data_IF_558165576315
#
_entry.id   IF_558165576315
#
_cell.length_a   1.000
_cell.length_b   1.000
_cell.length_c   1.000
_cell.angle_alpha   90.00
_cell.angle_beta   90.00
_cell.angle_gamma   90.00
#
_symmetry.space_group_name_H-M   'P 1'
#
loop_
_entity.id
_entity.type
_entity.pdbx_description
1 polymer ?
#
# COMPACT_ATOMS: atom_id res chain seq x y z
N UNK A 1 -34.29 34.97 70.03
CA UNK A 1 -33.06 34.68 68.81
C UNK A 1 -33.77 34.71 67.61
N UNK A 2 -32.86 35.31 66.23
CA UNK A 2 -33.56 36.09 65.44
C UNK A 2 -34.14 34.99 63.99
N UNK A 3 -34.95 35.46 63.91
CA UNK A 3 -35.46 35.10 62.34
C UNK A 3 -34.54 35.65 60.96
N UNK A 4 -33.99 34.72 60.45
CA UNK A 4 -33.58 36.03 59.22
C UNK A 4 -34.37 35.36 57.79
N UNK A 5 -34.69 35.78 57.00
CA UNK A 5 -35.13 35.30 56.01
C UNK A 5 -34.55 34.85 54.99
N UNK A 6 -34.91 34.08 53.89
CA UNK A 6 -34.19 33.41 53.05
C UNK A 6 -34.99 34.51 51.44
N UNK A 7 -33.59 35.04 50.71
CA UNK A 7 -34.29 35.89 49.77
C UNK A 7 -34.01 34.91 48.36
N UNK A 8 -34.72 34.66 47.18
CA UNK A 8 -34.69 34.38 46.26
C UNK A 8 -33.63 34.76 45.09
N UNK A 9 -32.96 33.31 44.80
CA UNK A 9 -31.60 33.82 43.59
C UNK A 9 -32.60 33.77 42.17
N UNK A 10 -32.34 34.54 41.87
CA UNK A 10 -33.52 34.85 39.99
C UNK A 10 -32.73 33.56 39.18
N UNK A 11 -33.21 33.27 38.29
CA UNK A 11 -33.09 32.02 36.99
C UNK A 11 -32.53 33.46 35.97
N UNK A 12 -31.09 32.89 36.04
CA UNK A 12 -30.66 33.20 34.48
C UNK A 12 -30.72 32.29 33.75
N UNK A 13 -31.30 32.29 32.31
CA UNK A 13 -31.44 31.83 31.02
C UNK A 13 -29.89 31.70 30.00
N UNK A 14 -29.23 30.34 30.65
CA UNK A 14 -28.52 30.13 29.45
C UNK A 14 -29.00 30.16 28.33
N UNK A 15 -28.56 30.98 27.03
CA UNK A 15 -28.67 31.33 25.54
C UNK A 15 -28.29 30.17 25.01
N UNK A 16 -28.66 29.62 24.13
CA UNK A 16 -27.94 28.34 23.42
C UNK A 16 -27.62 27.99 22.20
N UNK A 17 -26.50 29.19 22.26
CA UNK A 17 -25.80 29.50 20.62
C UNK A 17 -25.93 28.17 19.97
N UNK A 18 -27.11 28.41 18.95
CA UNK A 18 -27.25 27.33 17.57
C UNK A 18 -26.06 27.77 16.79
N UNK A 19 -25.01 26.57 16.57
CA UNK A 19 -24.21 27.11 15.56
C UNK A 19 -24.65 26.28 13.85
N UNK A 20 -25.05 27.77 13.57
CA UNK A 20 -25.00 27.06 11.86
C UNK A 20 -24.64 26.25 11.16
N UNK A 21 -24.78 25.40 10.52
CA UNK A 21 -23.95 24.46 9.15
C UNK A 21 -23.33 25.52 8.58
N UNK A 22 -22.02 24.91 8.00
CA UNK A 22 -21.75 25.66 6.72
C UNK A 22 -22.27 25.43 5.25
N UNK A 23 -22.64 26.45 4.58
CA UNK A 23 -23.26 26.41 3.55
C UNK A 23 -21.90 25.31 2.30
N UNK A 24 -22.84 24.71 1.41
CA UNK A 24 -22.59 23.71 0.68
C UNK A 24 -22.06 23.94 -0.69
N UNK A 25 -20.41 23.83 -0.91
CA UNK A 25 -19.99 24.67 -2.38
C UNK A 25 -18.67 24.75 -1.85
N UNK A 26 -17.89 23.92 -1.87
CA UNK A 26 -16.51 24.12 -2.05
C UNK A 26 -15.82 22.97 -3.15
N UNK A 27 -15.79 23.47 -4.13
CA UNK A 27 -15.35 22.55 -5.15
C UNK A 27 -13.58 21.91 -5.17
N UNK A 28 -13.84 20.53 -5.05
CA UNK A 28 -12.42 20.25 -4.98
C UNK A 28 -11.17 20.38 -6.14
N UNK A 29 -10.64 21.52 -5.27
CA UNK A 29 -9.34 21.48 -6.19
C UNK A 29 -8.51 20.27 -6.64
N UNK A 30 -8.45 20.48 -7.72
CA UNK A 30 -7.44 19.22 -8.10
C UNK A 30 -5.89 19.62 -7.47
N UNK A 31 -5.31 18.66 -6.61
CA UNK A 31 -3.61 18.74 -6.60
C UNK A 31 -3.16 18.09 -7.95
N UNK A 32 -3.55 19.35 -9.06
CA UNK A 32 -2.33 18.67 -9.81
C UNK A 32 -1.18 19.08 -9.77
N UNK A 33 -0.09 18.26 -9.37
CA UNK A 33 1.20 17.92 -9.05
C UNK A 33 1.87 19.15 -9.95
N UNK A 34 2.57 19.97 -9.33
CA UNK A 34 3.06 20.50 -10.23
C UNK A 34 5.02 20.03 -11.19
N UNK A 35 5.26 20.23 -12.27
CA UNK A 35 6.34 19.08 -12.77
C UNK A 35 7.28 19.38 -12.08
N UNK A 36 8.21 18.73 -11.88
CA UNK A 36 9.62 18.83 -10.88
C UNK A 36 10.61 18.81 -12.06
N UNK A 37 11.07 20.30 -12.25
CA UNK A 37 11.34 20.68 -13.30
C UNK A 37 13.19 20.21 -13.43
N UNK A 38 13.73 19.61 -12.46
CA UNK A 38 15.09 19.05 -12.90
C UNK A 38 15.44 17.78 -12.59
N UNK A 39 14.27 16.52 -13.15
CA UNK A 39 14.54 15.40 -13.28
C UNK A 39 15.57 15.31 -14.48
N UNK A 40 15.84 15.75 -15.40
CA UNK A 40 16.72 16.03 -17.03
C UNK A 40 17.58 14.98 -16.95
N UNK A 41 18.88 14.68 -16.02
CA UNK A 41 20.10 14.21 -15.51
C UNK A 41 19.80 12.78 -15.40
N UNK A 42 18.53 12.66 -14.57
CA UNK A 42 17.91 11.50 -14.43
C UNK A 42 17.56 10.48 -15.62
N UNK A 43 16.28 11.30 -16.33
CA UNK A 43 16.08 11.17 -17.47
C UNK A 43 16.70 11.08 -19.29
N UNK A 44 18.66 11.65 -18.71
CA UNK A 44 19.18 11.21 -19.96
C UNK A 44 19.40 10.10 -19.67
N UNK A 45 20.24 9.69 -18.10
CA UNK A 45 20.21 8.11 -17.85
C UNK A 45 19.56 7.29 -18.22
N UNK A 46 18.11 7.19 -18.18
CA UNK A 46 17.21 6.72 -18.91
C UNK A 46 16.86 6.64 -20.38
N UNK A 47 17.51 7.39 -20.57
CA UNK A 47 17.64 7.13 -22.78
C UNK A 47 18.77 6.47 -22.80
N UNK A 48 19.77 6.57 -22.11
CA UNK A 48 21.10 5.27 -22.37
C UNK A 48 20.83 4.16 -21.68
N UNK A 49 20.18 4.14 -20.56
CA UNK A 49 19.82 2.90 -20.55
C UNK A 49 18.86 1.96 -21.29
N UNK A 50 18.19 2.79 -22.74
CA UNK A 50 17.10 2.06 -23.80
C UNK A 50 17.58 1.74 -24.64
N UNK A 51 18.83 2.26 -25.11
CA UNK A 51 20.03 1.59 -26.20
C UNK A 51 19.99 0.25 -26.21
N UNK A 52 20.42 -0.33 -24.62
CA UNK A 52 20.95 -1.56 -24.21
C UNK A 52 19.99 -3.20 -24.10
N UNK A 53 18.38 -2.10 -24.09
CA UNK A 53 17.59 -3.00 -23.92
C UNK A 53 16.98 -3.68 -25.32
N UNK A 54 17.31 -3.32 -26.60
CA UNK A 54 16.77 -3.98 -27.72
C UNK A 54 18.02 -5.11 -28.42
N UNK A 55 17.84 -5.96 -27.97
CA UNK A 55 18.28 -7.30 -28.60
C UNK A 55 17.18 -8.72 -29.32
N UNK A 56 17.41 -8.48 -30.26
CA UNK A 56 17.23 -9.85 -30.91
C UNK A 56 15.90 -10.38 -31.03
N UNK A 57 14.55 -10.15 -31.56
CA UNK A 57 14.20 -11.56 -32.16
C UNK A 57 14.27 -12.78 -32.79
N UNK A 58 14.91 -13.95 -32.13
CA UNK A 58 14.58 -15.54 -32.53
C UNK A 58 13.85 -16.05 -32.69
N UNK A 59 13.19 -16.94 -32.84
CA UNK A 59 12.13 -17.81 -32.41
C UNK A 59 12.80 -19.03 -32.09
N UNK A 60 12.65 -19.89 -31.21
CA UNK A 60 12.12 -21.67 -31.35
C UNK A 60 12.14 -22.47 -29.82
N UNK A 61 11.33 -22.46 -29.73
CA UNK A 61 10.79 -24.02 -29.11
C UNK A 61 12.19 -23.94 -27.32
N UNK A 62 11.78 -23.16 -26.19
CA UNK A 62 12.20 -23.21 -25.08
C UNK A 62 11.70 -22.04 -24.19
N UNK A 63 10.26 -22.04 -23.92
CA UNK A 63 8.81 -21.24 -23.32
C UNK A 63 9.21 -20.84 -22.25
N UNK A 64 9.14 -21.81 -21.64
CA UNK A 64 8.97 -21.40 -19.61
C UNK A 64 10.22 -20.85 -19.41
N UNK A 65 11.14 -21.42 -18.94
CA UNK A 65 12.15 -21.00 -18.82
C UNK A 65 12.68 -19.73 -18.92
N UNK A 66 12.84 -19.29 -20.24
CA UNK A 66 13.16 -18.06 -20.82
C UNK A 66 12.46 -17.15 -20.63
N UNK A 67 11.20 -17.37 -20.54
CA UNK A 67 9.70 -16.28 -20.31
C UNK A 67 10.18 -16.03 -18.65
N UNK A 68 10.66 -16.70 -17.91
CA UNK A 68 10.71 -16.71 -16.74
C UNK A 68 12.48 -15.62 -16.13
N UNK A 69 13.09 -15.90 -17.31
CA UNK A 69 14.30 -15.07 -16.77
C UNK A 69 14.17 -14.04 -17.41
N UNK A 70 13.13 -13.24 -18.39
CA UNK A 70 13.26 -12.17 -18.83
C UNK A 70 12.12 -11.69 -17.91
N UNK A 71 11.13 -12.10 -17.43
CA UNK A 71 10.87 -11.40 -16.34
C UNK A 71 11.13 -11.19 -15.22
N UNK A 72 12.48 -11.80 -14.66
CA UNK A 72 13.01 -11.78 -13.66
C UNK A 72 13.96 -10.56 -14.00
N UNK A 73 14.11 -10.63 -15.46
CA UNK A 73 15.08 -9.55 -15.17
C UNK A 73 14.48 -7.95 -15.42
N UNK A 74 13.22 -8.16 -16.15
CA UNK A 74 12.45 -6.73 -16.22
C UNK A 74 12.21 -6.25 -15.15
N UNK A 75 11.84 -7.12 -13.95
CA UNK A 75 12.14 -7.04 -12.27
C UNK A 75 12.82 -6.20 -11.43
N UNK A 76 13.96 -6.86 -12.16
CA UNK A 76 15.73 -6.55 -11.63
C UNK A 76 16.02 -4.60 -11.99
N UNK A 77 15.86 -4.97 -13.11
CA UNK A 77 15.82 -3.49 -13.97
C UNK A 77 15.17 -2.49 -13.58
N UNK A 78 13.88 -3.01 -13.43
CA UNK A 78 12.73 -1.49 -12.63
C UNK A 78 13.25 -1.08 -11.27
N UNK A 79 13.48 -2.50 -10.90
CA UNK A 79 13.91 -1.96 -9.36
C UNK A 79 15.38 -1.24 -8.97
N UNK A 80 16.43 -1.37 -9.78
CA UNK A 80 17.29 -0.77 -10.11
C UNK A 80 16.74 0.12 -10.39
N UNK A 81 16.36 1.02 -11.69
CA UNK A 81 16.01 2.53 -12.06
C UNK A 81 14.99 2.83 -10.99
N UNK A 82 14.36 2.21 -10.30
CA UNK A 82 13.46 2.91 -9.25
C UNK A 82 14.71 3.44 -7.77
N UNK A 83 15.75 2.32 -7.10
CA UNK A 83 16.78 2.45 -6.44
C UNK A 83 17.63 3.84 -7.56
N UNK A 84 18.32 3.86 -8.15
CA UNK A 84 18.49 5.46 -8.75
C UNK A 84 17.59 6.54 -8.72
N UNK A 85 16.46 6.51 -9.19
CA UNK A 85 15.56 7.82 -9.01
C UNK A 85 15.76 8.08 -7.59
N UNK A 86 15.87 6.71 -6.77
CA UNK A 86 15.72 7.28 -5.47
C UNK A 86 16.59 7.84 -4.86
N UNK A 87 18.04 7.03 -5.02
CA UNK A 87 19.02 8.03 -4.86
C UNK A 87 19.43 9.47 -5.08
N UNK A 88 18.94 9.78 -6.30
CA UNK A 88 19.12 11.25 -7.31
C UNK A 88 18.05 12.32 -5.91
N UNK A 89 16.98 11.68 -6.05
CA UNK A 89 15.83 12.59 -5.24
C UNK A 89 16.29 12.69 -3.71
N UNK A 90 16.76 11.50 -3.32
CA UNK A 90 17.11 11.88 -1.93
C UNK A 90 18.40 12.90 -1.72
N UNK A 91 19.34 12.85 -2.63
CA UNK A 91 20.27 13.77 -2.88
C UNK A 91 19.59 15.51 -3.13
N UNK A 92 18.96 15.46 -3.69
CA UNK A 92 18.24 16.84 -4.16
C UNK A 92 17.43 17.26 -2.70
N UNK A 93 17.12 15.96 -2.04
CA UNK A 93 16.16 16.50 -0.79
C UNK A 93 16.87 17.10 0.41
N UNK A 94 18.23 16.28 0.64
CA UNK A 94 19.37 16.27 1.58
C UNK A 94 19.61 18.00 1.61
N UNK A 95 19.96 18.84 0.08
CA UNK A 95 20.25 19.90 0.05
C UNK A 95 19.42 21.21 -0.02
N UNK A 96 18.00 20.68 0.24
CA UNK A 96 16.59 21.37 0.29
C UNK A 96 16.74 21.81 1.76
N UNK A 97 16.70 23.64 2.00
CA UNK A 97 16.05 24.03 3.38
C UNK A 97 14.99 22.79 4.32
N UNK A 98 15.13 23.14 5.50
CA UNK A 98 14.70 21.83 6.68
C UNK A 98 13.07 22.14 6.30
N UNK A 99 12.38 23.62 5.81
CA UNK A 99 10.97 23.56 5.64
C UNK A 99 10.33 23.07 4.56
N UNK A 100 11.49 22.85 2.88
CA UNK A 100 11.27 22.29 1.62
C UNK A 100 11.35 20.80 1.68
N UNK A 101 11.96 20.23 2.57
CA UNK A 101 12.39 18.86 2.51
C UNK A 101 11.17 17.97 2.64
N UNK A 102 11.16 17.34 1.82
CA UNK A 102 9.91 16.24 1.41
C UNK A 102 10.02 15.00 1.98
N UNK A 103 8.43 14.35 2.57
CA UNK A 103 8.75 13.39 3.77
C UNK A 103 8.63 12.47 1.71
N UNK A 104 8.59 11.32 2.74
CA UNK A 104 8.48 9.89 1.99
C UNK A 104 9.06 9.89 0.44
N UNK A 105 10.06 10.08 0.40
CA UNK A 105 11.27 10.22 -1.26
C UNK A 105 10.66 9.11 -2.13
N UNK A 106 10.88 7.76 -1.48
CA UNK A 106 10.95 6.38 -1.91
C UNK A 106 9.14 6.55 -2.77
N UNK A 107 7.68 7.04 -1.90
CA UNK A 107 7.03 7.19 -3.14
C UNK A 107 6.80 8.19 -4.21
N UNK A 108 7.53 9.11 -3.97
CA UNK A 108 8.01 10.43 -5.21
C UNK A 108 8.96 9.77 -6.24
N UNK A 109 9.48 8.63 -5.88
CA UNK A 109 10.72 8.02 -7.42
C UNK A 109 9.42 6.89 -7.70
N UNK A 110 8.92 6.62 -6.84
CA UNK A 110 7.55 5.63 -7.78
C UNK A 110 6.81 5.98 -8.76
N UNK A 111 5.94 7.34 -8.31
CA UNK A 111 5.50 7.99 -9.19
C UNK A 111 5.79 8.85 -9.95
N UNK A 112 7.39 8.86 -9.99
CA UNK A 112 8.08 9.86 -11.03
C UNK A 112 7.91 8.15 -12.23
N UNK A 113 8.70 7.22 -11.71
CA UNK A 113 8.52 6.17 -12.27
C UNK A 113 7.34 5.93 -13.43
N UNK A 114 6.15 6.15 -12.50
CA UNK A 114 4.64 5.64 -13.39
C UNK A 114 4.24 6.42 -14.31
N UNK A 115 4.59 8.02 -13.66
CA UNK A 115 4.55 8.84 -14.97
C UNK A 115 5.09 8.85 -15.89
N UNK A 116 6.43 8.20 -16.19
CA UNK A 116 7.05 7.59 -17.04
C UNK A 116 6.94 6.59 -17.76
N UNK A 117 5.84 5.84 -17.26
CA UNK A 117 5.60 4.70 -17.82
C UNK A 117 6.30 3.33 -17.69
N UNK A 118 6.84 3.74 -16.54
CA UNK A 118 8.24 2.43 -15.98
C UNK A 118 7.66 1.05 -14.62
N UNK A 119 6.43 1.39 -14.70
CA UNK A 119 5.68 -0.03 -13.85
C UNK A 119 5.34 -0.98 -14.79
N UNK A 120 5.80 -2.28 -14.17
CA UNK A 120 5.20 -3.25 -14.42
C UNK A 120 4.00 -4.16 -13.95
N UNK A 121 3.82 -5.04 -14.67
CA UNK A 121 2.11 -5.72 -13.83
C UNK A 121 1.29 -4.43 -13.16
N UNK A 122 1.15 -3.94 -14.25
CA UNK A 122 -0.06 -2.62 -13.85
C UNK A 122 -1.58 -3.22 -13.76
N UNK A 123 -1.44 -3.81 -14.31
CA UNK A 123 -3.09 -4.42 -14.12
C UNK A 123 -3.25 -5.70 -12.84
N UNK A 124 -3.99 -5.55 -12.02
CA UNK A 124 -4.47 -6.03 -10.91
C UNK A 124 -4.56 -7.84 -11.26
N UNK A 125 -4.08 -8.91 -10.69
CA UNK A 125 -4.06 -9.84 -10.72
C UNK A 125 -4.31 -11.06 -9.81
N UNK A 126 -5.21 -12.11 -9.62
CA UNK A 126 -4.92 -13.05 -8.43
C UNK A 126 -3.73 -13.96 -8.73
N UNK A 127 -3.19 -14.22 -7.52
CA UNK A 127 -1.95 -15.80 -7.77
C UNK A 127 -0.46 -14.62 -7.79
N UNK A 128 0.37 -15.15 -8.50
CA UNK A 128 1.39 -14.88 -8.88
C UNK A 128 1.79 -13.93 -9.48
N UNK A 129 2.99 -12.99 -9.56
CA UNK A 129 2.53 -12.05 -10.37
C UNK A 129 4.37 -12.31 -11.40
N UNK A 130 4.37 -12.13 -12.30
CA UNK A 130 5.51 -12.35 -12.90
C UNK A 130 6.66 -11.46 -12.67
N UNK A 131 7.87 -12.61 -13.03
CA UNK A 131 9.35 -12.27 -12.27
C UNK A 131 9.22 -11.71 -10.57
N UNK A 132 8.49 -11.98 -10.06
CA UNK A 132 8.67 -12.37 -8.40
C UNK A 132 8.03 -13.14 -7.60
N UNK A 133 9.06 -14.25 -7.09
CA UNK A 133 9.24 -15.32 -6.71
C UNK A 133 9.06 -15.07 -4.75
N UNK A 134 8.53 -16.42 -4.30
CA UNK A 134 8.34 -16.34 -2.76
C UNK A 134 9.60 -16.17 -2.36
N UNK A 135 9.97 -15.62 -1.52
CA UNK A 135 10.74 -15.30 -0.30
C UNK A 135 11.78 -14.11 -0.90
N UNK A 136 11.01 -13.47 -1.88
CA UNK A 136 11.60 -11.90 -2.79
C UNK A 136 11.63 -10.75 -0.82
N UNK A 137 12.70 -9.94 -1.10
CA UNK A 137 12.90 -9.20 -0.10
C UNK A 137 12.58 -7.76 -1.16
N UNK A 138 12.02 -6.71 -0.39
CA UNK A 138 11.96 -5.66 -0.90
C UNK A 138 12.16 -4.35 0.19
N UNK A 139 12.92 -3.26 0.16
CA UNK A 139 13.14 -2.20 1.01
C UNK A 139 12.22 -1.26 0.87
N UNK A 140 11.72 -1.32 0.55
CA UNK A 140 10.09 0.56 0.70
C UNK A 140 8.73 -0.89 0.05
N UNK A 141 7.96 0.09 0.75
CA UNK A 141 6.55 -0.50 -0.03
C UNK A 141 6.89 0.26 -1.23
N UNK A 142 6.77 1.15 -1.38
CA UNK A 142 6.93 1.87 -3.31
C UNK A 142 7.88 0.78 -4.25
N UNK A 143 8.92 0.23 -4.08
CA UNK A 143 8.89 -0.96 -4.79
C UNK A 143 8.03 -2.30 -4.66
N UNK A 144 6.75 -2.52 -3.99
CA UNK A 144 5.68 -3.32 -4.17
C UNK A 144 4.83 -2.87 -5.34
N UNK A 145 4.79 -1.59 -5.19
CA UNK A 145 3.85 -0.32 -6.29
C UNK A 145 3.98 -0.54 -7.71
N UNK A 146 5.54 -0.32 -7.95
CA UNK A 146 6.23 -0.06 -9.28
C UNK A 146 6.38 -2.24 -10.00
N UNK A 147 6.63 -2.95 -8.78
CA UNK A 147 6.60 -4.10 -9.66
C UNK A 147 4.85 -4.84 -9.94
N UNK A 148 4.27 -4.19 -9.47
CA UNK A 148 2.84 -4.91 -9.51
C UNK A 148 1.73 -5.75 -8.36
N UNK A 149 3.20 -5.52 -7.04
CA UNK A 149 2.72 -6.57 -6.60
C UNK A 149 2.19 -6.73 -5.14
N UNK A 150 1.47 -5.49 -4.81
CA UNK A 150 0.60 -4.73 -4.39
C UNK A 150 0.35 -2.82 -4.68
N UNK A 151 -0.76 -2.57 -5.21
CA UNK A 151 -0.90 -1.65 -5.94
C UNK A 151 -1.36 -0.78 -4.84
N UNK A 152 -1.48 -0.41 -3.81
CA UNK A 152 -1.91 0.32 -2.81
C UNK A 152 -0.42 1.20 -1.84
N UNK A 153 -0.05 2.58 -1.30
CA UNK A 153 0.66 2.63 -1.07
C UNK A 153 0.55 2.81 0.46
N UNK A 154 -0.82 2.78 0.93
CA UNK A 154 -1.06 2.80 2.37
C UNK A 154 -1.88 2.27 2.73
N UNK A 155 -3.23 1.28 1.89
CA UNK A 155 -3.94 0.44 2.50
C UNK A 155 -3.04 -1.14 3.01
N UNK A 156 -2.99 -1.81 3.60
CA UNK A 156 -2.69 -3.01 3.82
C UNK A 156 -3.59 -4.23 2.84
N UNK A 157 -4.89 -3.81 2.57
CA UNK A 157 -5.55 -4.81 1.73
C UNK A 157 -5.52 -4.26 0.46
N UNK A 158 -4.97 -4.75 -1.02
CA UNK A 158 -4.95 -4.72 -2.09
C UNK A 158 -6.44 -5.40 -2.65
N UNK A 159 -6.90 -4.88 -3.62
CA UNK A 159 -8.29 -5.84 -4.30
C UNK A 159 -8.94 -5.15 -5.52
N UNK A 160 -9.09 -6.48 -6.43
CA UNK A 160 -9.82 -5.82 -8.22
C UNK A 160 -11.05 -5.79 -8.12
N UNK A 161 -12.28 -5.58 -8.90
CA UNK A 161 -13.49 -5.78 -9.36
C UNK A 161 -13.36 -7.15 -10.95
N UNK A 162 -14.09 -8.17 -10.38
CA UNK A 162 -13.93 -9.14 -11.44
C UNK A 162 -15.53 -9.66 -11.56
N UNK A 163 -16.66 -9.32 -12.78
CA UNK A 163 -17.64 -10.23 -12.81
C UNK A 163 -18.78 -9.38 -11.37
N UNK A 164 -18.73 -8.32 -11.64
CA UNK A 164 -19.47 -7.63 -10.31
C UNK A 164 -18.40 -8.21 -8.90
N UNK A 165 -17.71 -8.57 -8.48
CA UNK A 165 -17.40 -9.12 -7.44
C UNK A 165 -15.83 -8.99 -7.29
N UNK A 166 -16.13 -8.03 -5.89
CA UNK A 166 -14.75 -7.56 -5.62
C UNK A 166 -13.86 -8.60 -4.71
N UNK A 167 -12.85 -8.83 -5.43
CA UNK A 167 -11.80 -10.24 -5.05
C UNK A 167 -10.36 -9.36 -4.39
N UNK A 168 -9.72 -9.76 -3.03
CA UNK A 168 -8.34 -9.43 -2.77
C UNK A 168 -7.44 -10.27 -3.63
N UNK A 169 -6.33 -9.57 -4.10
CA UNK A 169 -5.09 -9.67 -4.67
C UNK A 169 -3.94 -10.03 -3.33
N UNK A 170 -3.98 -9.10 -2.72
CA UNK A 170 -2.63 -9.12 -1.99
C UNK A 170 -3.07 -8.59 -0.34
N UNK A 171 -2.42 -8.70 0.53
CA UNK A 171 -2.25 -7.88 1.81
C UNK A 171 -0.74 -7.58 2.00
N UNK A 172 -0.96 -7.22 2.99
CA UNK A 172 0.52 -6.19 3.89
C UNK A 172 0.56 -6.21 5.19
N UNK A 173 0.94 -7.72 5.84
CA UNK A 173 1.24 -7.52 7.22
C UNK A 173 1.84 -6.55 8.20
N UNK A 174 1.63 -5.85 8.28
CA UNK A 174 1.76 -4.38 8.91
C UNK A 174 2.18 -4.47 10.20
N UNK A 175 2.88 -4.19 11.43
CA UNK A 175 2.32 -3.92 12.84
C UNK A 175 0.99 -2.71 13.17
N UNK A 176 0.36 -2.46 12.11
CA UNK A 176 -0.12 -1.74 12.16
C UNK A 176 -1.83 -1.79 12.73
N UNK A 177 -1.79 -3.26 12.91
CA UNK A 177 -2.98 -4.03 13.74
C UNK A 177 -2.14 -5.42 14.24
N UNK A 178 -2.97 -5.59 14.98
CA UNK A 178 -2.51 -6.97 15.57
C UNK A 178 -2.72 -8.39 14.62
N UNK A 179 -1.87 -8.12 14.27
CA UNK A 179 -1.99 -9.91 13.12
C UNK A 179 -0.94 -10.52 14.05
N UNK A 180 -1.36 -12.07 13.83
CA UNK A 180 -1.02 -13.04 14.71
C UNK A 180 -0.67 -14.08 13.44
N UNK A 181 0.47 -14.66 13.84
CA UNK A 181 1.32 -16.54 13.29
C UNK A 181 0.82 -17.18 14.16
N UNK A 182 0.07 -17.95 14.00
CA UNK A 182 -0.31 -18.99 14.85
C UNK A 182 0.56 -19.99 14.29
N UNK A 183 1.54 -20.28 13.23
CA UNK A 183 2.42 -20.86 12.83
C UNK A 183 2.86 -20.42 11.32
N UNK A 184 4.05 -21.27 11.38
CA UNK A 184 4.66 -20.91 10.03
C UNK A 184 3.87 -21.27 8.46
N UNK A 185 2.45 -21.66 8.54
CA UNK A 185 1.71 -21.48 7.44
C UNK A 185 0.35 -20.85 7.92
N UNK A 186 0.20 -20.68 8.84
CA UNK A 186 -1.37 -19.98 9.25
C UNK A 186 -0.79 -18.16 9.97
N UNK A 187 -1.44 -17.35 9.16
CA UNK A 187 -2.03 -15.97 9.30
C UNK A 187 -3.27 -15.84 9.84
N UNK A 188 -3.50 -15.34 11.04
CA UNK A 188 -4.59 -14.39 11.61
C UNK A 188 -4.81 -12.89 10.95
N UNK A 189 -5.49 -12.48 10.27
CA UNK A 189 -5.46 -11.45 9.76
C UNK A 189 -6.28 -10.01 9.81
N UNK A 190 -6.24 -9.37 10.50
CA UNK A 190 -7.50 -8.13 11.08
C UNK A 190 -7.96 -7.10 9.96
N UNK A 191 -9.26 -7.40 9.94
CA UNK A 191 -9.34 -6.31 8.71
C UNK A 191 -9.06 -4.90 8.98
N UNK A 192 -9.45 -4.15 7.82
CA UNK A 192 -9.07 -2.52 8.10
C UNK A 192 -10.13 -1.98 8.70
N UNK A 193 -9.91 -0.68 9.26
CA UNK A 193 -10.63 -0.04 9.98
C UNK A 193 -10.98 0.14 11.13
N UNK A 194 -11.66 0.87 11.49
CA UNK A 194 -11.51 0.61 13.43
C UNK A 194 -10.71 1.43 14.25
N UNK A 195 -9.35 1.65 13.94
CA UNK A 195 -8.38 1.91 14.28
C UNK A 195 -7.87 3.40 14.34
N UNK A 196 -7.81 4.09 15.33
CA UNK A 196 -7.63 5.42 15.60
C UNK A 196 -6.14 6.06 14.93
N UNK A 197 -5.32 5.01 15.25
CA UNK A 197 -4.03 5.70 15.20
C UNK A 197 -3.71 5.72 13.43
N UNK A 198 -4.58 4.86 12.83
CA UNK A 198 -4.23 4.93 11.12
C UNK A 198 -4.43 5.90 10.53
N UNK A 199 -5.65 6.90 11.17
CA UNK A 199 -6.72 8.37 10.65
C UNK A 199 -6.17 9.20 11.10
N UNK A 200 -5.45 9.58 12.45
CA UNK A 200 -5.06 10.71 13.22
C UNK A 200 -6.16 11.12 14.03
N UNK A 201 -6.50 10.11 15.11
CA UNK A 201 -7.07 10.73 16.32
C UNK A 201 -8.48 10.02 16.30
N UNK A 202 -8.83 9.51 15.61
CA UNK A 202 -11.14 9.15 14.97
C UNK A 202 -10.83 8.53 16.32
N UNK A 203 -11.93 8.48 16.65
CA UNK A 203 -12.66 7.40 17.84
C UNK A 203 -13.04 6.17 17.33
N UNK A 204 -12.39 5.15 18.53
CA UNK A 204 -12.64 3.84 18.32
C UNK A 204 -13.74 3.58 17.35
N UNK A 205 -14.12 2.99 15.99
CA UNK A 205 -15.46 2.07 15.90
C UNK A 205 -15.38 0.60 15.35
N UNK A 206 -16.32 0.15 15.52
CA UNK A 206 -16.38 -1.20 14.73
C UNK A 206 -15.86 -1.42 13.67
N UNK A 207 -14.97 -2.32 13.06
CA UNK A 207 -14.67 -3.05 11.72
C UNK A 207 -16.23 -3.03 10.33
N UNK A 208 -16.03 -2.51 9.36
CA UNK A 208 -17.16 -2.67 8.64
C UNK A 208 -17.21 -3.50 7.69
N UNK A 209 -17.66 -4.93 7.40
CA UNK A 209 -17.76 -5.44 5.99
C UNK A 209 -17.67 -5.03 4.47
N UNK A 210 -16.96 -4.06 4.15
CA UNK A 210 -17.29 -3.49 3.23
C UNK A 210 -15.63 -2.89 2.20
N UNK A 211 -15.56 -2.71 1.65
CA UNK A 211 -14.25 -2.46 0.37
C UNK A 211 -13.27 -3.66 0.50
N UNK A 212 -12.11 -3.40 1.55
CA UNK A 212 -10.81 -4.30 1.39
C UNK A 212 -11.46 -5.60 2.18
N UNK A 213 -12.37 -5.30 3.47
CA UNK A 213 -12.96 -6.61 4.36
C UNK A 213 -13.86 -7.29 3.63
N UNK A 214 -14.23 -6.90 2.47
CA UNK A 214 -15.41 -8.00 1.92
C UNK A 214 -14.84 -8.46 1.11
N UNK A 215 -13.89 -7.80 0.12
CA UNK A 215 -12.84 -8.43 -0.80
C UNK A 215 -12.32 -9.66 -0.31
N UNK A 216 -11.54 -10.03 0.67
CA UNK A 216 -11.20 -10.85 1.77
C UNK A 216 -12.54 -11.82 1.44
N UNK A 217 -13.92 -11.34 2.34
CA UNK A 217 -14.36 -12.44 2.57
C UNK A 217 -15.25 -13.60 1.20
N UNK A 218 -14.93 -12.25 0.33
CA UNK A 218 -15.68 -13.02 -1.54
C UNK A 218 -14.56 -13.76 -1.45
N UNK A 219 -12.92 -14.14 -1.40
CA UNK A 219 -11.83 -14.52 -1.93
C UNK A 219 -12.10 -15.72 -0.64
N UNK A 220 -12.30 -15.78 0.54
CA UNK A 220 -12.56 -16.99 1.08
C UNK A 220 -13.81 -17.69 0.60
N UNK A 221 -15.06 -17.46 0.16
CA UNK A 221 -16.25 -17.60 -0.24
C UNK A 221 -15.50 -18.73 -1.60
N UNK A 222 -15.17 -17.99 -2.41
CA UNK A 222 -14.22 -18.16 -3.97
C UNK A 222 -13.03 -19.19 -3.65
N UNK A 223 -12.38 -19.27 -2.70
CA UNK A 223 -11.08 -19.73 -2.49
C UNK A 223 -10.22 -19.25 -3.50
N UNK A 224 -9.98 -18.15 -3.52
CA UNK A 224 -9.17 -17.28 -4.89
C UNK A 224 -7.89 -16.64 -4.20
N UNK A 225 -6.85 -17.39 -4.70
CA UNK A 225 -5.04 -16.78 -3.80
C UNK A 225 -5.01 -15.36 -3.61
N UNK A 226 -4.71 -15.20 -2.25
CA UNK A 226 -3.96 -13.71 -1.61
C UNK A 226 -2.99 -14.15 -1.91
N UNK A 227 -1.74 -12.93 -1.97
CA UNK A 227 -0.52 -12.76 -1.61
C UNK A 227 -0.46 -12.29 -0.30
N UNK A 228 0.66 -12.61 0.25
CA UNK A 228 0.82 -12.59 1.75
C UNK A 228 2.42 -11.31 1.99
N UNK A 229 2.43 -10.68 1.79
CA UNK A 229 3.48 -10.10 2.38
C UNK A 229 4.03 -9.38 3.54
N UNK A 230 5.05 -9.90 4.29
CA UNK A 230 5.57 -9.48 5.97
C UNK A 230 6.12 -8.06 5.45
N UNK A 231 5.49 -7.45 6.15
CA UNK A 231 6.93 -6.39 6.78
C UNK A 231 7.93 -6.63 7.78
N UNK A 232 8.86 -7.17 7.90
CA UNK A 232 9.58 -7.30 8.99
C UNK A 232 10.53 -6.04 9.44
N UNK A 233 11.03 -6.14 10.64
CA UNK A 233 12.04 -5.03 11.04
C UNK A 233 13.15 -6.08 11.34
N UNK A 234 14.55 -5.68 10.55
CA UNK A 234 15.85 -6.28 10.94
C UNK A 234 17.04 -5.52 10.77
N UNK A 235 17.49 -5.72 12.05
CA UNK A 235 18.62 -4.94 13.05
C UNK A 235 18.70 -3.67 13.13
N UNK A 236 18.02 -2.49 11.75
CA UNK A 236 18.05 -0.82 11.22
C UNK A 236 16.85 -0.56 10.21
N UNK A 237 16.44 -1.41 9.74
CA UNK A 237 16.11 -1.51 8.26
C UNK A 237 14.64 -2.43 8.51
N UNK A 238 13.54 -1.81 7.12
CA UNK A 238 11.98 -2.75 7.44
C UNK A 238 12.27 -3.19 5.99
N UNK A 239 11.81 -4.09 6.07
CA UNK A 239 12.27 -5.22 4.88
C UNK A 239 10.48 -5.99 4.50
N UNK A 240 10.39 -5.80 3.23
CA UNK A 240 9.25 -6.31 2.86
C UNK A 240 9.22 -8.12 2.42
N UNK A 241 8.46 -9.06 2.91
CA UNK A 241 8.89 -10.12 2.10
C UNK A 241 7.72 -11.31 1.97
N UNK A 242 7.79 -11.52 0.47
CA UNK A 242 6.57 -12.19 -0.02
C UNK A 242 6.67 -13.81 0.50
N UNK A 243 5.71 -14.12 1.25
CA UNK A 243 5.98 -15.23 2.03
C UNK A 243 5.28 -16.18 1.59
N UNK A 244 3.92 -16.40 0.27
CA UNK A 244 3.01 -17.13 -0.12
C UNK A 244 1.88 -16.57 -0.65
N UNK A 245 0.87 -17.36 -1.50
CA UNK A 245 -0.63 -17.84 -1.44
C UNK A 245 -0.98 -18.36 -0.82
N UNK A 246 -2.14 -18.01 -0.11
CA UNK A 246 -3.34 -18.95 1.02
C UNK A 246 -4.71 -18.48 1.05
N UNK A 247 -5.19 -19.07 1.17
CA UNK A 247 -6.87 -19.33 2.07
C UNK A 247 -7.07 -20.70 3.48
N UNK A 248 -7.70 -20.35 4.09
CA UNK A 248 -8.65 -21.13 4.84
C UNK A 248 -10.09 -20.75 5.73
N UNK A 249 -11.11 -21.66 6.22
CA UNK A 249 -11.96 -21.09 6.72
C UNK A 249 -12.25 -20.54 8.32
N UNK A 250 -12.72 -19.83 8.60
CA UNK A 250 -13.63 -19.08 10.11
C UNK A 250 -12.88 -18.51 10.71
N UNK A 251 -12.65 -17.53 11.59
CA UNK A 251 -13.46 -17.05 12.89
C UNK A 251 -13.15 -15.53 12.82
N UNK A 252 -14.52 -14.95 13.09
CA UNK A 252 -14.87 -13.38 13.38
C UNK A 252 -14.34 -12.60 14.62
N UNK A 253 -13.22 -11.83 14.30
CA UNK A 253 -13.07 -10.56 12.94
C UNK A 253 -12.25 -11.13 12.45
N UNK A 254 -11.39 -12.12 12.37
CA UNK A 254 -9.61 -12.33 11.85
C UNK A 254 -9.97 -13.50 10.96
N UNK A 255 -9.45 -12.88 9.82
CA UNK A 255 -8.94 -13.71 8.33
C UNK A 255 -7.75 -14.81 8.84
N UNK A 256 -8.20 -16.00 8.59
CA UNK A 256 -7.09 -16.93 8.59
C UNK A 256 -6.74 -17.54 6.87
N UNK A 257 -5.37 -17.01 6.86
CA UNK A 257 -4.99 -17.21 5.68
C UNK A 257 -3.76 -18.26 5.56
N UNK A 258 -3.79 -19.43 5.14
CA UNK A 258 -2.72 -20.60 5.13
C UNK A 258 -2.68 -20.70 3.54
N UNK A 259 -0.99 -21.05 3.96
CA UNK A 259 -0.08 -20.90 2.42
C UNK A 259 0.76 -22.54 2.59
N UNK A 260 0.92 -23.71 1.70
CA UNK A 260 1.78 -24.49 1.53
C UNK A 260 3.21 -23.96 2.01
N UNK A 261 3.46 -24.74 3.20
CA UNK A 261 5.14 -24.99 3.39
C UNK A 261 5.97 -25.63 2.11
N UNK A 262 6.83 -25.00 1.56
CA UNK A 262 7.40 -25.93 0.99
C UNK A 262 8.67 -26.57 1.95
N UNK A 263 8.72 -27.67 1.75
CA UNK A 263 9.37 -28.78 2.37
C UNK A 263 10.83 -29.12 1.49
#
# INVERSE_FOLDING_TARGET
MLFTAAKPVQKASAETAVKKPPPPGSTLTDFSARPVKNASTAVADFRSMRSDLTLGKKETDGLDRRGQSASNDKVKDVLRLFHLTLAELLKENAAKPRMEKKYNVPRQAAMFLRDHRKWINTSKRVGPVLGVNIGDKFRFQAELNVIGLHCNFQNGIDYMKRNGISLATSIVVSKRYANNMESSDVLIYSGHGGNPTVRGGQAIKDQKLELGNLALKHCMDSKTPVRVIYKVKLKSSKIFSLKGTGWRRNLNPDIRLRWPVHS
#
